data_IF_791965855302
#
_entry.id   IF_791965855302
#
_cell.length_a   1.000
_cell.length_b   1.000
_cell.length_c   1.000
_cell.angle_alpha   90.00
_cell.angle_beta   90.00
_cell.angle_gamma   90.00
#
_symmetry.space_group_name_H-M   'P 1'
#
loop_
_entity.id
_entity.type
_entity.pdbx_description
1 polymer ?
#
# COMPACT_ATOMS: atom_id res chain seq x y z
N UNK A 1 2.75 0.96 1.46
CA UNK A 1 4.10 0.08 1.41
C UNK A 1 4.20 0.54 3.16
N UNK A 2 4.74 -0.55 3.78
CA UNK A 2 4.63 -0.72 5.40
C UNK A 2 5.42 0.84 5.85
N UNK A 3 5.16 1.64 6.39
CA UNK A 3 5.30 3.02 7.13
C UNK A 3 6.58 2.87 7.81
N UNK A 4 6.75 1.91 8.43
CA UNK A 4 8.20 1.47 9.81
C UNK A 4 8.40 -0.01 9.36
N UNK A 5 9.37 -0.34 10.06
CA UNK A 5 10.26 -1.94 10.39
C UNK A 5 8.93 -2.19 10.80
N UNK A 6 8.88 -2.09 11.71
CA UNK A 6 7.63 -3.18 12.78
C UNK A 6 5.83 -3.08 11.80
N UNK A 7 5.80 -2.41 10.74
CA UNK A 7 4.88 -2.77 10.15
C UNK A 7 5.31 -3.88 8.78
N UNK A 8 6.49 -3.65 8.96
CA UNK A 8 7.06 -4.71 7.22
C UNK A 8 6.07 -6.38 7.36
N UNK A 9 5.78 -7.08 8.71
CA UNK A 9 5.27 -8.14 8.31
C UNK A 9 3.79 -8.46 8.33
N UNK A 10 3.25 -7.22 8.89
CA UNK A 10 1.80 -6.81 8.39
C UNK A 10 1.24 -6.56 7.40
N UNK A 11 2.28 -5.80 6.57
CA UNK A 11 2.57 -5.52 5.29
C UNK A 11 2.37 -6.75 4.34
N UNK A 12 3.60 -7.88 5.19
CA UNK A 12 3.62 -9.03 4.17
C UNK A 12 2.40 -9.53 4.11
N UNK A 13 1.71 -9.72 5.48
CA UNK A 13 1.10 -11.11 6.13
C UNK A 13 0.02 -10.48 4.63
N UNK A 14 -0.79 -9.15 4.62
CA UNK A 14 -1.99 -8.58 3.82
C UNK A 14 -1.62 -8.99 2.05
N UNK A 15 -0.34 -8.89 1.77
CA UNK A 15 0.15 -9.12 0.54
C UNK A 15 -0.02 -10.89 -0.04
N UNK A 16 0.58 -11.91 1.22
CA UNK A 16 0.44 -12.93 1.31
C UNK A 16 -0.88 -13.65 1.13
N UNK A 17 -1.90 -13.07 1.91
CA UNK A 17 -3.18 -13.64 2.14
C UNK A 17 -3.91 -13.45 1.34
N UNK A 18 -3.53 -12.38 0.26
CA UNK A 18 -4.12 -12.35 -0.71
C UNK A 18 -4.10 -12.96 -2.55
N UNK A 19 -5.57 -14.04 -2.80
CA UNK A 19 -5.47 -14.87 -3.74
C UNK A 19 -5.28 -14.46 -5.22
N UNK A 20 -5.74 -13.20 -5.24
CA UNK A 20 -5.86 -12.57 -6.82
C UNK A 20 -4.34 -12.48 -6.98
N UNK A 21 -3.56 -11.74 -5.90
CA UNK A 21 -2.16 -11.57 -6.33
C UNK A 21 -1.41 -12.72 -6.17
N UNK A 22 -1.37 -13.54 -5.21
CA UNK A 22 -0.76 -14.94 -4.81
C UNK A 22 -0.95 -16.24 -4.61
N UNK A 23 -1.54 -17.20 -5.27
CA UNK A 23 -1.73 -18.25 -4.85
C UNK A 23 -1.50 -19.24 -4.42
N UNK A 24 -1.82 -19.24 -2.88
CA UNK A 24 -0.65 -20.13 -1.96
C UNK A 24 -1.71 -21.53 -1.96
N UNK A 25 -1.20 -22.79 -2.52
CA UNK A 25 -2.06 -23.93 -2.01
C UNK A 25 -3.38 -23.93 -1.51
N UNK A 26 -4.00 -24.61 -1.05
CA UNK A 26 -5.52 -24.67 -1.42
C UNK A 26 -6.24 -22.86 -0.61
N UNK A 27 -7.54 -22.72 -1.19
CA UNK A 27 -7.92 -21.49 -0.65
C UNK A 27 -7.59 -21.65 1.06
N UNK A 28 -8.57 -23.04 1.56
CA UNK A 28 -8.56 -22.57 2.97
C UNK A 28 -7.50 -22.89 4.15
N UNK A 29 -6.22 -23.09 2.69
CA UNK A 29 -4.76 -22.65 3.87
C UNK A 29 -3.86 -21.65 3.49
N UNK A 30 -4.58 -20.49 3.10
CA UNK A 30 -3.95 -18.83 2.02
C UNK A 30 -3.27 -18.83 3.61
N UNK A 31 -4.19 -18.47 4.26
CA UNK A 31 -4.09 -17.57 5.22
C UNK A 31 -2.67 -18.24 6.35
N UNK A 32 -3.03 -19.70 6.86
CA UNK A 32 -1.99 -20.35 7.85
C UNK A 32 -0.74 -20.15 6.89
N UNK A 33 -0.45 -20.20 5.58
CA UNK A 33 0.90 -19.95 4.57
C UNK A 33 1.02 -18.87 4.41
N UNK A 34 0.43 -17.64 4.38
CA UNK A 34 0.80 -16.45 4.30
C UNK A 34 1.62 -15.60 5.95
N UNK A 35 0.50 -16.42 6.60
CA UNK A 35 1.56 -15.98 8.10
C UNK A 35 2.83 -16.51 8.16
N UNK A 36 2.68 -17.96 7.58
CA UNK A 36 4.27 -18.42 7.88
C UNK A 36 5.19 -17.73 7.14
N UNK A 37 4.86 -17.48 5.47
CA UNK A 37 5.55 -17.09 5.13
C UNK A 37 5.87 -15.80 5.29
N UNK A 38 5.21 -14.74 6.05
CA UNK A 38 5.33 -13.31 6.23
C UNK A 38 6.00 -13.55 7.49
N UNK A 39 6.31 -14.60 8.52
CA UNK A 39 7.22 -14.69 9.79
C UNK A 39 8.26 -15.19 9.20
N UNK A 40 8.43 -15.97 7.76
CA UNK A 40 9.65 -16.25 7.76
C UNK A 40 10.43 -14.85 6.73
N UNK A 41 10.04 -14.46 5.78
CA UNK A 41 10.60 -13.30 4.94
C UNK A 41 10.83 -12.07 5.83
N UNK A 42 9.48 -11.75 6.96
CA UNK A 42 9.96 -10.45 7.99
C UNK A 42 10.93 -9.24 7.78
N UNK A 43 12.30 -10.92 8.34
CA UNK A 43 13.65 -9.98 8.94
C UNK A 43 14.26 -9.87 7.98
N UNK A 44 14.55 -10.46 6.66
CA UNK A 44 14.79 -10.43 5.20
C UNK A 44 14.62 -8.86 4.61
N UNK A 45 13.22 -8.45 4.97
CA UNK A 45 12.49 -7.46 3.80
C UNK A 45 12.63 -6.48 4.98
N UNK A 46 12.60 -7.04 6.21
CA UNK A 46 13.06 -5.26 7.06
C UNK A 46 14.20 -5.00 7.21
N UNK A 47 15.06 -5.86 6.75
CA UNK A 47 16.82 -5.00 6.28
C UNK A 47 17.03 -4.76 5.42
N UNK A 48 16.16 -5.18 4.42
CA UNK A 48 16.49 -4.08 2.93
C UNK A 48 15.61 -2.59 2.97
N UNK A 49 14.45 -2.64 3.93
CA UNK A 49 13.79 -1.47 4.24
C UNK A 49 14.95 -0.44 5.03
N UNK A 50 15.02 -1.54 6.07
CA UNK A 50 16.17 -0.61 7.06
C UNK A 50 17.54 0.55 5.98
N UNK A 51 17.68 -0.49 4.77
CA UNK A 51 18.92 0.64 4.48
C UNK A 51 18.11 1.27 3.45
N UNK A 52 16.98 2.01 3.36
CA UNK A 52 16.45 2.62 2.53
C UNK A 52 15.68 3.57 3.50
N UNK A 53 16.12 3.83 4.95
CA UNK A 53 15.55 4.70 6.14
C UNK A 53 14.23 4.32 6.63
N UNK A 54 14.36 2.94 6.65
CA UNK A 54 12.87 2.24 7.50
C UNK A 54 11.58 2.25 7.48
N UNK A 55 11.32 2.73 6.49
CA UNK A 55 10.02 2.28 5.82
C UNK A 55 10.00 2.79 3.93
N UNK A 56 8.14 2.32 3.83
CA UNK A 56 8.30 2.39 2.22
C UNK A 56 7.95 4.34 1.97
N UNK A 57 8.43 5.45 1.04
CA UNK A 57 8.64 6.55 0.91
C UNK A 57 7.15 6.65 0.14
N UNK A 58 6.53 5.64 -0.78
CA UNK A 58 5.28 5.40 -1.37
C UNK A 58 4.25 6.27 -0.88
N UNK A 59 4.26 6.19 0.66
CA UNK A 59 2.99 7.07 1.07
C UNK A 59 3.16 8.55 0.88
N UNK A 60 4.19 9.36 1.19
CA UNK A 60 4.45 10.13 1.65
C UNK A 60 4.52 10.84 -0.21
N UNK A 61 4.93 10.16 -1.25
CA UNK A 61 4.84 10.71 -2.82
C UNK A 61 3.66 10.66 -3.32
N UNK A 62 2.89 9.89 -2.97
CA UNK A 62 1.45 9.09 -2.91
C UNK A 62 0.64 10.55 -2.44
N UNK A 63 0.69 10.89 -0.98
CA UNK A 63 0.10 12.23 -0.59
C UNK A 63 0.45 13.46 -1.68
N UNK A 64 1.90 13.76 -1.23
CA UNK A 64 2.45 14.94 -2.36
C UNK A 64 1.70 14.97 -3.71
N UNK A 65 1.36 13.76 -4.22
CA UNK A 65 0.73 13.59 -5.77
C UNK A 65 -0.75 13.70 -5.75
N UNK A 66 -1.42 13.43 -4.69
CA UNK A 66 -2.93 13.46 -4.54
C UNK A 66 -3.00 14.80 -4.33
N UNK A 67 -2.07 15.53 -3.62
CA UNK A 67 -2.54 17.01 -3.16
C UNK A 67 -2.45 17.58 -4.82
N UNK A 68 -1.12 17.44 -5.32
CA UNK A 68 -0.70 18.22 -6.40
C UNK A 68 -1.71 17.71 -7.71
N UNK A 69 -2.35 16.87 -7.44
CA UNK A 69 -3.26 16.80 -8.85
C UNK A 69 -4.79 17.09 -8.12
N UNK A 70 -5.38 17.42 -7.14
CA UNK A 70 -6.67 17.53 -6.46
C UNK A 70 -6.77 19.39 -6.83
N UNK A 71 -5.45 19.83 -6.38
CA UNK A 71 -5.23 21.27 -6.76
C UNK A 71 -5.08 21.67 -8.13
N UNK A 72 -4.77 20.92 -8.91
CA UNK A 72 -4.22 21.05 -10.49
C UNK A 72 -5.86 21.09 -11.13
N UNK A 73 -6.91 20.01 -10.57
CA UNK A 73 -8.31 19.45 -11.06
C UNK A 73 -9.09 20.74 -10.42
N UNK A 74 -9.04 21.82 -9.23
CA UNK A 74 -9.81 22.55 -9.00
C UNK A 74 -9.61 24.05 -9.40
N UNK A 75 -8.12 24.29 -10.34
CA UNK A 75 -7.56 25.40 -10.36
C UNK A 75 -7.82 25.18 -12.34
N UNK A 76 -8.07 24.32 -12.95
CA UNK A 76 -8.48 24.19 -14.13
C UNK A 76 -10.06 24.24 -14.64
N UNK A 77 -10.09 24.33 -15.47
CA UNK A 77 -11.28 24.70 -16.45
C UNK A 77 -12.61 23.46 -16.22
N UNK A 78 -11.95 22.22 -16.12
CA UNK A 78 -12.39 21.23 -16.20
C UNK A 78 -13.85 20.71 -15.39
N UNK A 79 -14.77 19.93 -16.10
CA UNK A 79 -16.71 20.30 -15.38
C UNK A 79 -16.82 19.00 -15.73
N UNK A 80 -17.15 17.75 -14.32
CA UNK A 80 -17.53 16.72 -14.95
C UNK A 80 -19.24 16.83 -13.90
N UNK A 81 -20.39 16.37 -14.89
CA UNK A 81 -21.48 16.33 -14.19
C UNK A 81 -22.23 18.02 -13.58
N UNK A 82 -21.42 19.35 -14.15
CA UNK A 82 -21.46 20.25 -13.64
C UNK A 82 -21.01 20.82 -12.30
N UNK A 83 -20.15 19.77 -11.63
CA UNK A 83 -19.13 20.30 -10.52
C UNK A 83 -17.78 20.53 -10.63
N UNK A 84 -17.18 21.23 -10.32
CA UNK A 84 -16.07 21.96 -10.16
C UNK A 84 -14.82 21.45 -9.20
N UNK A 85 -15.94 20.83 -8.18
CA UNK A 85 -15.05 20.50 -7.11
C UNK A 85 -14.78 19.02 -7.08
N UNK A 86 -13.21 18.56 -6.99
CA UNK A 86 -12.95 17.27 -6.96
C UNK A 86 -12.09 17.34 -6.05
N UNK A 87 -12.30 15.82 -5.40
CA UNK A 87 -11.79 15.29 -4.21
C UNK A 87 -10.73 13.95 -4.61
N UNK A 88 -9.32 14.12 -3.90
CA UNK A 88 -8.83 12.74 -4.62
C UNK A 88 -8.32 12.11 -3.31
N UNK A 89 -8.66 10.74 -3.38
CA UNK A 89 -8.32 9.88 -2.49
C UNK A 89 -7.46 9.32 -2.57
N UNK A 90 -6.32 8.38 -1.59
CA UNK A 90 -5.33 7.43 -1.77
C UNK A 90 -6.40 5.93 -1.04
N UNK A 91 -6.44 5.02 -1.84
CA UNK A 91 -6.32 4.05 -1.50
C UNK A 91 -5.11 2.65 -1.86
N UNK A 92 -4.63 2.10 -0.76
CA UNK A 92 -3.34 1.19 -1.09
C UNK A 92 -3.99 -0.07 -0.62
N UNK A 93 -3.87 -1.19 -1.34
CA UNK A 93 -4.49 -2.73 -1.10
C UNK A 93 -3.85 -3.00 0.08
N UNK A 94 -2.50 -3.17 0.30
CA UNK A 94 -2.24 -3.67 1.88
C UNK A 94 -1.21 -3.00 2.60
N UNK A 95 -1.41 -2.21 2.48
CA UNK A 95 -1.48 -0.98 3.65
C UNK A 95 -2.40 0.55 4.13
N UNK A 96 -2.24 0.71 4.23
CA UNK A 96 -3.29 2.31 4.76
C UNK A 96 -2.71 3.52 4.21
N UNK A 97 -3.30 4.82 4.00
CA UNK A 97 -5.17 4.14 3.61
C UNK A 97 -5.13 3.68 2.29
#
# INVERSE_FOLDING_TARGET
GPDSLQAVRTFLYNLFSDREIIKLGPPFLQKPLAWLVSFLRSKKTEKMYSLIGGKSPILDITIAQAKALEESLNSSRFTVHGSRLFKVYIGMRYWHP
#
